data_IF_574480948738
#
_entry.id   IF_574480948738
#
_cell.length_a   1.000
_cell.length_b   1.000
_cell.length_c   1.000
_cell.angle_alpha   90.00
_cell.angle_beta   90.00
_cell.angle_gamma   90.00
#
_symmetry.space_group_name_H-M   'P 1'
#
loop_
_entity.id
_entity.type
_entity.pdbx_description
1 polymer ?
#
# COMPACT_ATOMS: atom_id res chain seq x y z
N UNK A 1 -43.73 -50.14 -10.51
CA UNK A 1 -42.44 -50.43 -9.37
C UNK A 1 -41.99 -51.25 -10.19
N UNK A 2 -40.51 -50.84 -10.82
CA UNK A 2 -39.66 -51.62 -11.60
C UNK A 2 -38.28 -52.02 -10.62
N UNK A 3 -38.18 -53.27 -10.42
CA UNK A 3 -37.54 -53.55 -9.36
C UNK A 3 -35.92 -53.64 -10.23
N UNK A 4 -35.35 -52.71 -9.21
CA UNK A 4 -34.31 -52.61 -10.08
C UNK A 4 -33.30 -53.94 -9.30
N UNK A 5 -32.73 -54.82 -10.39
CA UNK A 5 -32.16 -56.24 -9.72
C UNK A 5 -31.12 -55.95 -9.16
N UNK A 6 -31.11 -56.48 -8.03
CA UNK A 6 -29.83 -56.97 -7.25
C UNK A 6 -28.28 -56.59 -7.68
N UNK A 7 -28.05 -57.03 -9.30
CA UNK A 7 -26.54 -57.07 -9.57
C UNK A 7 -26.69 -55.16 -9.95
N UNK A 8 -27.08 -54.76 -10.73
CA UNK A 8 -27.29 -53.36 -10.98
C UNK A 8 -26.99 -52.46 -9.56
N UNK A 9 -27.49 -52.58 -8.66
CA UNK A 9 -27.03 -52.06 -7.56
C UNK A 9 -25.74 -52.37 -6.64
N UNK A 10 -25.46 -53.86 -7.27
CA UNK A 10 -23.87 -54.35 -6.77
C UNK A 10 -22.94 -53.47 -7.70
N UNK A 11 -23.14 -53.52 -8.88
CA UNK A 11 -22.18 -52.54 -9.67
C UNK A 11 -22.12 -51.19 -9.27
N UNK A 12 -23.67 -50.87 -8.94
CA UNK A 12 -23.27 -48.78 -8.79
C UNK A 12 -22.89 -48.82 -7.27
N UNK A 13 -22.37 -49.88 -6.21
CA UNK A 13 -22.10 -49.31 -4.97
C UNK A 13 -20.58 -49.60 -5.56
N UNK A 14 -20.30 -50.74 -6.39
CA UNK A 14 -19.14 -50.86 -6.86
C UNK A 14 -18.13 -49.59 -7.47
N UNK A 15 -19.12 -49.36 -8.69
CA UNK A 15 -18.47 -47.74 -9.15
C UNK A 15 -18.40 -46.41 -8.22
N UNK A 16 -19.16 -46.38 -6.81
CA UNK A 16 -19.16 -45.62 -5.66
C UNK A 16 -17.86 -45.59 -4.80
N UNK A 17 -17.28 -47.30 -5.08
CA UNK A 17 -16.39 -47.12 -4.05
C UNK A 17 -15.23 -47.43 -4.75
N UNK A 18 -15.09 -47.65 -6.01
CA UNK A 18 -13.55 -47.13 -6.87
C UNK A 18 -13.36 -45.82 -7.41
N UNK A 19 -14.03 -45.03 -7.08
CA UNK A 19 -13.98 -43.82 -7.61
C UNK A 19 -13.03 -42.97 -6.41
N UNK A 20 -11.97 -43.62 -6.03
CA UNK A 20 -10.59 -43.03 -5.23
C UNK A 20 -11.25 -41.20 -6.38
N UNK A 21 -11.54 -40.08 -5.41
CA UNK A 21 -11.19 -38.84 -5.51
C UNK A 21 -9.60 -38.73 -5.25
N UNK A 22 -8.84 -39.08 -6.43
CA UNK A 22 -7.45 -38.93 -5.82
C UNK A 22 -7.30 -37.02 -6.34
N UNK A 23 -6.99 -36.18 -4.64
CA UNK A 23 -6.87 -35.04 -5.18
C UNK A 23 -5.41 -34.87 -4.90
N UNK A 24 -5.01 -34.11 -6.51
CA UNK A 24 -3.58 -34.33 -7.30
C UNK A 24 -3.02 -33.88 -6.17
N UNK A 25 -3.41 -32.69 -5.78
CA UNK A 25 -2.35 -31.95 -5.07
C UNK A 25 -2.60 -31.48 -3.52
N UNK A 26 -2.85 -32.57 -2.56
CA UNK A 26 -3.42 -32.14 -1.54
C UNK A 26 -2.44 -31.16 -0.74
N UNK A 27 -2.86 -29.93 -0.96
CA UNK A 27 -1.68 -28.48 -0.28
C UNK A 27 -2.19 -28.68 0.81
N UNK A 28 -0.67 -28.56 1.75
CA UNK A 28 -1.20 -29.33 2.92
C UNK A 28 -0.81 -27.59 4.44
N UNK A 29 -1.46 -26.12 3.38
CA UNK A 29 -1.10 -25.16 3.96
C UNK A 29 -2.89 -24.23 3.28
N UNK A 30 -2.63 -23.45 2.52
CA UNK A 30 -3.77 -22.94 2.43
C UNK A 30 -3.91 -23.49 0.28
N UNK A 31 -5.70 -23.55 0.68
CA UNK A 31 -5.53 -23.63 -0.39
C UNK A 31 -5.28 -22.74 -1.54
N UNK A 32 -4.83 -22.73 -3.37
CA UNK A 32 -4.61 -22.12 -4.32
C UNK A 32 -5.56 -21.31 -4.84
N UNK A 33 -5.64 -19.71 -4.98
CA UNK A 33 -6.71 -19.46 -6.04
C UNK A 33 -6.89 -18.24 -4.96
N UNK A 34 -8.14 -17.43 -5.15
CA UNK A 34 -8.77 -16.28 -4.90
C UNK A 34 -9.43 -16.18 -3.64
N UNK A 35 -8.65 -15.43 -2.41
CA UNK A 35 -9.42 -15.15 -1.45
C UNK A 35 -9.85 -13.69 -1.06
N UNK A 36 -11.06 -13.45 -0.20
CA UNK A 36 -11.13 -11.52 -0.33
C UNK A 36 -10.99 -11.38 1.50
N UNK A 37 -9.89 -10.84 1.65
CA UNK A 37 -9.89 -10.27 2.39
C UNK A 37 -10.68 -8.87 3.29
N UNK A 38 -10.81 -8.92 4.57
CA UNK A 38 -11.26 -7.37 5.05
C UNK A 38 -10.56 -7.36 6.19
N UNK A 39 -9.91 -5.60 6.16
CA UNK A 39 -9.94 -5.46 7.77
C UNK A 39 -11.00 -4.52 8.31
N UNK A 40 -10.67 -5.20 9.87
CA UNK A 40 -12.30 -4.08 10.66
C UNK A 40 -11.43 -2.28 11.21
N UNK A 41 -11.77 -1.32 10.53
CA UNK A 41 -11.17 -0.43 11.08
C UNK A 41 -12.02 0.87 12.24
N UNK A 42 -12.92 -0.39 12.71
CA UNK A 42 -13.33 0.15 14.33
C UNK A 42 -12.86 -0.47 15.18
N UNK A 43 -12.24 0.87 16.02
CA UNK A 43 -11.52 0.14 17.66
C UNK A 43 -12.39 -0.50 18.90
N UNK A 44 -13.99 -0.61 18.54
CA UNK A 44 -14.93 -0.80 19.03
C UNK A 44 -15.37 -2.64 18.99
N UNK A 45 -14.65 -3.69 18.06
CA UNK A 45 -14.96 -4.70 17.88
C UNK A 45 -14.09 -5.32 19.01
N UNK A 46 -14.71 -5.64 20.02
CA UNK A 46 -13.87 -6.94 21.01
C UNK A 46 -13.67 -8.60 19.86
N UNK A 47 -12.54 -8.45 19.54
CA UNK A 47 -12.34 -9.49 18.28
C UNK A 47 -11.29 -10.51 19.32
N UNK A 48 -11.96 -11.81 19.65
CA UNK A 48 -11.03 -12.86 19.74
C UNK A 48 -10.87 -13.68 18.68
N UNK A 49 -9.60 -13.70 18.05
CA UNK A 49 -9.60 -14.90 16.58
C UNK A 49 -9.87 -16.08 16.81
N UNK A 50 -10.72 -17.03 16.17
CA UNK A 50 -11.26 -18.28 15.93
C UNK A 50 -12.57 -18.10 17.52
N UNK A 51 -12.59 -17.55 17.77
CA UNK A 51 -13.79 -17.52 18.94
C UNK A 51 -15.00 -16.60 18.79
N UNK A 52 -14.54 -15.36 18.52
CA UNK A 52 -15.51 -14.46 17.99
C UNK A 52 -16.05 -14.17 16.67
N UNK A 53 -17.50 -15.09 16.31
CA UNK A 53 -17.88 -15.18 15.10
C UNK A 53 -18.77 -14.03 15.14
N UNK A 54 -18.92 -12.84 13.90
CA UNK A 54 -19.66 -12.91 13.26
C UNK A 54 -19.67 -13.09 11.47
N UNK A 55 -20.44 -14.90 12.03
CA UNK A 55 -20.83 -15.34 10.60
C UNK A 55 -22.08 -13.95 9.54
N UNK A 56 -21.21 -12.77 9.46
CA UNK A 56 -21.76 -12.47 8.01
C UNK A 56 -22.38 -14.05 6.89
N UNK A 57 -23.77 -13.81 7.40
CA UNK A 57 -24.57 -14.85 6.65
C UNK A 57 -25.09 -13.65 5.32
N UNK A 58 -24.70 -15.17 3.94
CA UNK A 58 -25.14 -14.55 2.91
C UNK A 58 -27.10 -13.82 2.92
N UNK A 59 -26.74 -12.32 2.84
CA UNK A 59 -27.73 -11.83 2.78
C UNK A 59 -27.95 -10.55 3.56
N UNK A 60 -27.04 -10.33 4.39
CA UNK A 60 -27.13 -9.14 5.18
C UNK A 60 -26.92 -7.85 3.91
N UNK A 61 -28.02 -7.61 3.39
CA UNK A 61 -27.72 -6.80 1.83
C UNK A 61 -27.54 -5.08 3.05
N UNK A 62 -25.89 -4.61 2.57
CA UNK A 62 -25.61 -3.29 3.24
C UNK A 62 -26.25 -2.31 2.27
N UNK A 63 -27.40 -1.94 2.77
CA UNK A 63 -27.89 -0.59 2.91
C UNK A 63 -27.51 0.28 3.38
N UNK A 64 -25.81 0.37 3.82
CA UNK A 64 -25.40 1.59 4.12
C UNK A 64 -24.12 1.29 3.63
N UNK A 65 -23.33 2.47 3.22
CA UNK A 65 -21.72 2.21 2.43
C UNK A 65 -20.98 1.35 3.95
N UNK A 66 -20.17 0.88 3.66
CA UNK A 66 -19.61 -0.12 5.06
C UNK A 66 -18.88 1.07 5.04
N UNK A 67 -18.70 1.82 6.17
CA UNK A 67 -17.56 2.70 6.38
C UNK A 67 -16.75 2.34 7.36
N UNK A 68 -16.38 0.82 7.83
CA UNK A 68 -15.36 0.43 8.65
C UNK A 68 -14.89 -1.02 8.07
N UNK A 69 -15.30 -1.38 6.79
CA UNK A 69 -14.78 -2.36 6.04
C UNK A 69 -13.45 -2.35 5.25
N UNK A 70 -12.50 -2.29 4.89
CA UNK A 70 -11.64 -2.40 4.14
C UNK A 70 -11.73 -3.63 3.33
N UNK A 71 -12.45 -4.09 2.38
CA UNK A 71 -11.88 -5.18 1.52
C UNK A 71 -10.57 -5.23 0.72
N UNK A 72 -10.05 -5.88 0.69
CA UNK A 72 -8.99 -6.47 -0.68
C UNK A 72 -8.79 -7.55 -1.00
N UNK A 73 -8.41 -8.25 -2.10
CA UNK A 73 -8.22 -9.22 -2.88
C UNK A 73 -7.09 -10.06 -2.55
N UNK A 74 -6.67 -10.52 -2.53
CA UNK A 74 -5.53 -11.89 -2.71
C UNK A 74 -5.20 -12.96 -3.52
N UNK A 75 -4.82 -13.79 -4.38
CA UNK A 75 -4.23 -14.93 -4.57
C UNK A 75 -3.56 -15.80 -4.03
N UNK A 76 -3.76 -17.33 -3.66
CA UNK A 76 -2.92 -17.57 -2.91
C UNK A 76 -1.96 -18.54 -4.37
N UNK A 77 -1.09 -18.71 -4.78
CA UNK A 77 -0.53 -19.26 -5.43
C UNK A 77 0.91 -20.25 -5.39
N UNK A 78 1.14 -21.25 -6.08
CA UNK A 78 2.72 -21.38 -5.35
C UNK A 78 3.59 -22.06 -6.97
N UNK A 79 4.64 -21.40 -6.04
CA UNK A 79 6.40 -21.40 -7.21
C UNK A 79 5.98 -22.78 -8.01
N UNK A 80 7.06 -22.69 -8.42
CA UNK A 80 7.97 -24.35 -9.40
C UNK A 80 8.22 -25.20 -8.19
N UNK A 81 9.08 -24.50 -6.86
CA UNK A 81 9.55 -25.63 -6.10
C UNK A 81 8.57 -25.76 -5.11
N UNK A 82 7.31 -25.79 -4.90
CA UNK A 82 6.46 -25.22 -4.28
C UNK A 82 6.55 -24.53 -3.05
N UNK A 83 7.17 -23.63 -2.90
CA UNK A 83 6.83 -22.24 -1.89
C UNK A 83 5.66 -21.26 -2.25
N UNK A 84 4.78 -21.56 -1.41
CA UNK A 84 3.55 -20.40 -1.32
C UNK A 84 4.10 -18.96 -1.97
N UNK A 85 3.14 -18.24 -2.38
CA UNK A 85 2.93 -16.97 -2.48
C UNK A 85 1.65 -16.12 -2.20
N UNK A 86 1.53 -14.95 -1.76
CA UNK A 86 0.10 -14.60 -2.14
C UNK A 86 0.28 -12.99 -2.53
N UNK A 87 -0.10 -13.19 -3.65
CA UNK A 87 0.18 -12.20 -4.22
C UNK A 87 -1.86 -10.95 -4.17
N UNK A 88 -1.30 -9.96 -3.37
CA UNK A 88 -2.22 -9.06 -3.14
C UNK A 88 -2.32 -8.19 -4.36
N UNK A 89 -3.73 -7.94 -4.59
CA UNK A 89 -4.44 -6.93 -6.07
C UNK A 89 -5.04 -5.62 -5.60
N UNK A 90 -4.51 -4.34 -5.93
CA UNK A 90 -4.83 -3.27 -5.95
C UNK A 90 -5.27 -2.97 -7.19
N UNK A 91 -6.11 -3.00 -7.63
CA UNK A 91 -6.47 -2.42 -9.80
C UNK A 91 -5.54 -2.88 -10.31
N UNK A 92 -4.48 -2.05 -10.91
CA UNK A 92 -3.15 -2.44 -11.96
C UNK A 92 -2.18 -3.20 -11.33
N UNK A 93 -1.82 -2.88 -9.56
CA UNK A 93 -0.68 -3.26 -9.15
C UNK A 93 -1.06 -5.11 -8.52
N UNK A 94 0.43 -5.85 -8.57
CA UNK A 94 0.47 -6.80 -7.96
C UNK A 94 0.88 -6.67 -6.95
N UNK A 95 1.09 -7.04 -5.67
CA UNK A 95 2.54 -7.36 -4.58
C UNK A 95 2.62 -8.68 -3.93
N UNK A 96 3.54 -9.27 -4.97
CA UNK A 96 3.90 -10.35 -4.31
C UNK A 96 4.44 -10.28 -2.72
N UNK A 97 4.02 -11.39 -2.09
CA UNK A 97 4.07 -11.61 -0.28
C UNK A 97 4.96 -13.01 -0.43
N UNK A 98 6.10 -12.81 -0.51
CA UNK A 98 6.67 -14.67 -0.21
C UNK A 98 7.20 -15.06 1.17
N UNK A 99 7.37 -14.29 2.32
CA UNK A 99 7.73 -14.22 3.66
C UNK A 99 6.73 -14.39 4.25
N UNK A 100 6.27 -16.25 4.29
CA UNK A 100 5.13 -16.62 4.65
C UNK A 100 5.51 -17.80 5.78
N UNK A 101 5.14 -17.82 6.98
CA UNK A 101 5.34 -18.60 8.00
C UNK A 101 4.44 -19.26 8.69
N UNK A 102 4.08 -20.68 8.34
CA UNK A 102 3.04 -21.59 8.84
C UNK A 102 3.54 -21.91 10.65
N UNK A 103 2.51 -22.30 11.00
CA UNK A 103 2.74 -22.96 12.53
C UNK A 103 1.22 -23.25 12.69
N UNK A 104 1.58 -23.93 14.15
CA UNK A 104 0.07 -24.10 15.30
C UNK A 104 0.39 -23.28 16.42
N UNK A 105 -1.15 -22.86 16.72
CA UNK A 105 -1.18 -22.35 17.98
C UNK A 105 -1.54 -23.52 19.09
N UNK A 106 -0.60 -24.22 19.47
CA UNK A 106 -0.74 -25.36 20.60
C UNK A 106 -2.13 -25.27 21.64
N UNK A 107 -2.82 -23.97 21.91
CA UNK A 107 -3.41 -23.84 22.68
C UNK A 107 -4.63 -23.75 22.24
N UNK A 108 -5.00 -23.17 21.07
CA UNK A 108 -5.98 -23.45 20.13
C UNK A 108 -6.59 -24.82 19.23
N UNK A 109 -5.14 -25.13 19.83
CA UNK A 109 -5.22 -26.74 18.49
C UNK A 109 -5.19 -25.83 16.97
N UNK A 110 -5.14 -25.09 16.48
CA UNK A 110 -5.59 -24.45 14.73
C UNK A 110 -4.18 -23.97 14.06
N UNK A 111 -3.78 -24.16 13.22
CA UNK A 111 -2.88 -23.62 11.98
C UNK A 111 -3.29 -22.10 12.25
N UNK A 112 -1.59 -21.49 12.06
CA UNK A 112 -1.59 -19.96 11.92
C UNK A 112 -0.69 -19.66 10.60
N UNK A 113 -1.02 -18.84 10.98
CA UNK A 113 -0.70 -17.84 9.29
C UNK A 113 0.65 -16.76 9.81
N UNK A 114 1.75 -16.37 9.31
CA UNK A 114 1.98 -15.48 9.70
C UNK A 114 2.35 -14.84 8.17
N UNK A 115 2.22 -13.43 7.88
CA UNK A 115 2.80 -12.73 6.31
C UNK A 115 2.85 -11.66 6.24
N UNK A 116 4.38 -11.51 6.35
CA UNK A 116 5.16 -10.32 6.79
C UNK A 116 5.29 -9.51 5.06
N UNK A 117 4.86 -8.31 4.56
CA UNK A 117 5.00 -7.35 3.77
C UNK A 117 6.02 -7.14 3.39
N UNK A 118 6.52 -7.12 2.02
CA UNK A 118 7.88 -6.66 1.70
C UNK A 118 8.23 -5.00 2.52
N UNK A 119 9.59 -4.89 2.39
CA UNK A 119 9.89 -3.61 2.64
C UNK A 119 9.46 -3.15 3.77
N UNK A 120 8.60 -3.65 4.96
CA UNK A 120 8.31 -3.38 6.45
C UNK A 120 8.73 -4.52 7.40
N UNK A 121 8.06 -3.67 8.37
CA UNK A 121 7.62 -5.20 9.56
C UNK A 121 6.46 -5.19 9.83
N UNK A 122 5.72 -5.27 9.30
CA UNK A 122 4.11 -5.01 9.50
C UNK A 122 3.80 -6.23 8.62
N UNK A 123 2.74 -6.94 9.30
CA UNK A 123 2.55 -8.69 9.06
C UNK A 123 1.00 -8.83 9.41
N UNK A 124 0.28 -9.64 8.40
CA UNK A 124 -1.04 -10.02 9.12
C UNK A 124 -0.41 -11.68 9.69
N UNK A 125 -1.42 -11.65 11.01
CA UNK A 125 -0.85 -12.89 11.70
C UNK A 125 -2.52 -13.28 12.22
N UNK A 126 -2.71 -15.00 11.65
CA UNK A 126 -4.12 -15.33 11.30
C UNK A 126 -4.08 -16.87 11.74
N UNK A 127 -5.43 -17.58 12.32
CA UNK A 127 -5.87 -18.83 12.83
C UNK A 127 -5.99 -18.75 11.23
N UNK A 128 -5.86 -20.38 10.44
CA UNK A 128 -6.48 -20.98 9.42
C UNK A 128 -7.52 -22.09 9.57
N UNK A 129 -8.81 -21.40 9.63
CA UNK A 129 -9.36 -22.91 9.85
C UNK A 129 -10.41 -23.29 8.85
N UNK A 130 -10.07 -24.31 7.89
CA UNK A 130 -11.76 -24.28 6.98
C UNK A 130 -11.07 -23.90 5.63
N UNK A 131 -12.08 -22.75 5.23
CA UNK A 131 -11.59 -21.78 4.31
C UNK A 131 -11.77 -20.20 4.70
N UNK A 132 -11.02 -20.27 6.10
CA UNK A 132 -11.13 -19.14 6.72
C UNK A 132 -9.41 -18.30 6.92
N UNK A 133 -9.21 -17.33 6.71
CA UNK A 133 -8.29 -16.91 7.78
C UNK A 133 -8.98 -15.93 8.96
N UNK A 134 -8.67 -15.65 10.22
CA UNK A 134 -8.83 -14.60 11.00
C UNK A 134 -7.77 -14.52 11.91
N UNK A 135 -7.45 -13.25 12.25
CA UNK A 135 -6.58 -12.67 13.13
C UNK A 135 -6.67 -11.37 12.94
N UNK A 136 -5.19 -10.75 12.99
CA UNK A 136 -4.70 -8.80 13.04
C UNK A 136 -3.92 -9.01 11.52
N UNK A 137 -4.11 -7.53 11.37
CA UNK A 137 -3.19 -6.56 10.88
C UNK A 137 -2.43 -6.13 11.70
N UNK A 138 -0.71 -6.06 11.89
CA UNK A 138 0.02 -5.74 13.15
C UNK A 138 0.94 -4.99 12.72
N UNK A 139 0.84 -3.07 13.15
CA UNK A 139 2.17 -2.70 12.81
C UNK A 139 3.08 -2.14 13.52
N UNK A 140 3.95 -3.19 13.94
CA UNK A 140 4.47 -3.12 14.98
C UNK A 140 5.47 -1.83 15.85
N UNK A 141 6.18 -0.96 14.83
CA UNK A 141 5.97 0.53 14.62
C UNK A 141 5.41 1.16 15.49
N UNK A 142 3.84 1.15 15.79
CA UNK A 142 3.04 1.83 16.49
C UNK A 142 2.89 0.95 17.77
N UNK A 143 2.43 1.57 18.65
CA UNK A 143 2.36 0.79 19.80
C UNK A 143 1.08 0.62 20.57
N UNK A 144 0.81 -0.72 20.55
CA UNK A 144 -0.70 -1.22 20.59
C UNK A 144 -1.56 -1.37 19.32
N UNK A 145 -1.12 -1.29 18.00
CA UNK A 145 -1.41 -0.88 16.55
C UNK A 145 -2.02 -2.27 15.98
N UNK A 146 -3.13 -2.84 16.45
CA UNK A 146 -3.63 -3.75 14.82
C UNK A 146 -4.60 -3.38 14.71
N UNK A 147 -5.24 -3.99 13.47
CA UNK A 147 -6.49 -3.90 13.21
C UNK A 147 -6.75 -5.62 12.54
N UNK A 148 -8.06 -5.47 13.00
CA UNK A 148 -8.88 -7.14 13.09
C UNK A 148 -8.98 -7.30 11.76
N UNK A 149 -8.63 -8.82 11.34
CA UNK A 149 -8.02 -9.28 9.38
C UNK A 149 -9.45 -10.16 9.66
N UNK A 150 -10.00 -10.55 8.92
CA UNK A 150 -10.88 -11.68 8.30
C UNK A 150 -10.63 -11.44 6.88
N UNK A 151 -10.12 -13.13 6.19
CA UNK A 151 -10.76 -13.80 4.83
C UNK A 151 -11.18 -15.00 4.58
N UNK A 152 -11.77 -15.10 3.06
CA UNK A 152 -12.32 -15.91 2.74
C UNK A 152 -11.93 -16.66 1.38
N UNK A 153 -12.01 -17.62 1.33
CA UNK A 153 -11.38 -18.20 -0.08
C UNK A 153 -12.62 -18.59 -0.73
N UNK A 154 -12.24 -18.56 -2.10
CA UNK A 154 -13.40 -18.32 -3.66
C UNK A 154 -13.87 -17.26 -3.51
N UNK A 155 -14.04 -16.54 -3.08
CA UNK A 155 -14.54 -15.30 -3.25
C UNK A 155 -13.45 -13.72 -4.06
N UNK A 156 -14.35 -13.38 -5.50
CA UNK A 156 -13.04 -12.41 -6.04
C UNK A 156 -13.68 -11.22 -6.32
N UNK A 157 -14.74 -11.46 -5.64
CA UNK A 157 -15.35 -9.67 -5.90
C UNK A 157 -14.85 -8.64 -4.65
N UNK A 158 -14.36 -7.66 -4.64
CA UNK A 158 -13.79 -6.59 -3.77
C UNK A 158 -15.01 -6.06 -2.77
N UNK A 159 -15.90 -4.94 -2.94
CA UNK A 159 -17.14 -4.80 -2.57
C UNK A 159 -18.75 -5.71 -2.70
N UNK A 160 -19.14 -6.26 -1.72
CA UNK A 160 -20.35 -7.16 -2.21
C UNK A 160 -21.55 -5.94 -2.86
N UNK A 161 -21.65 -5.89 -4.24
CA UNK A 161 -22.90 -5.44 -4.85
C UNK A 161 -24.41 -6.51 -4.52
N UNK A 162 -25.09 -5.34 -4.91
CA UNK A 162 -26.27 -6.26 -4.99
C UNK A 162 -26.63 -7.47 -6.04
N UNK A 163 -26.99 -8.49 -5.60
CA UNK A 163 -27.22 -9.60 -7.09
C UNK A 163 -27.76 -8.97 -8.33
N UNK A 164 -28.98 -8.25 -8.04
CA UNK A 164 -29.51 -8.11 -9.15
C UNK A 164 -29.17 -6.37 -9.40
N UNK A 165 -27.85 -5.88 -9.21
CA UNK A 165 -28.12 -4.35 -9.29
C UNK A 165 -27.67 -4.13 -10.81
N UNK A 166 -28.62 -3.55 -11.66
CA UNK A 166 -28.39 -3.46 -12.62
C UNK A 166 -26.75 -2.78 -12.95
N UNK A 167 -26.61 -2.81 -14.80
CA UNK A 167 -25.17 -2.25 -14.96
C UNK A 167 -25.75 -0.30 -14.97
N UNK A 168 -25.08 0.43 -14.81
CA UNK A 168 -25.07 1.97 -14.75
C UNK A 168 -25.36 2.27 -16.09
N UNK A 169 -25.99 3.20 -16.51
CA UNK A 169 -26.41 3.65 -18.06
C UNK A 169 -25.31 4.50 -18.08
N UNK A 170 -24.35 4.99 -17.31
CA UNK A 170 -23.17 6.14 -17.32
C UNK A 170 -22.01 5.83 -16.77
N UNK A 171 -20.95 6.41 -17.08
CA UNK A 171 -19.37 6.40 -15.87
C UNK A 171 -19.68 7.64 -15.11
N UNK A 172 -20.71 7.96 -14.47
CA UNK A 172 -20.52 9.25 -13.72
C UNK A 172 -19.72 9.60 -13.14
N UNK A 173 -18.63 8.57 -12.89
CA UNK A 173 -17.48 8.83 -11.85
C UNK A 173 -15.97 9.58 -12.46
N UNK A 174 -16.27 8.56 -13.98
CA UNK A 174 -14.77 8.48 -14.63
C UNK A 174 -14.34 10.58 -15.54
N UNK A 175 -13.18 10.09 -15.05
CA UNK A 175 -12.23 11.57 -14.84
C UNK A 175 -11.73 12.15 -14.53
N UNK A 176 -11.40 13.54 -14.36
CA UNK A 176 -10.60 14.25 -13.42
C UNK A 176 -11.51 14.75 -12.39
N UNK A 177 -11.48 14.82 -10.95
CA UNK A 177 -12.39 15.74 -10.28
C UNK A 177 -11.13 16.63 -9.10
N UNK A 178 -11.50 17.74 -8.92
CA UNK A 178 -11.37 18.79 -7.77
C UNK A 178 -11.83 18.80 -6.85
N UNK A 179 -10.76 18.04 -5.89
CA UNK A 179 -10.76 17.40 -4.42
C UNK A 179 -10.48 18.00 -3.49
N UNK A 180 -11.08 18.37 -2.20
CA UNK A 180 -10.09 19.18 -0.83
C UNK A 180 -10.60 17.74 0.21
N UNK A 181 -9.67 17.45 0.56
CA UNK A 181 -9.97 16.82 2.05
C UNK A 181 -9.78 17.71 3.14
N UNK A 182 -10.34 17.18 4.39
CA UNK A 182 -10.40 18.20 5.60
C UNK A 182 -11.00 19.43 5.09
N UNK A 183 -12.51 19.37 4.16
CA UNK A 183 -12.81 20.83 3.90
C UNK A 183 -13.46 21.81 4.95
N UNK A 184 -13.54 21.26 6.26
CA UNK A 184 -13.75 21.96 7.45
C UNK A 184 -12.53 22.25 8.50
N UNK A 185 -11.27 21.67 7.87
CA UNK A 185 -10.16 21.59 9.23
C UNK A 185 -10.03 22.97 8.62
N UNK A 186 -8.52 23.73 9.69
CA UNK A 186 -8.32 24.35 10.04
C UNK A 186 -7.22 25.34 8.50
N UNK A 187 -6.53 23.75 7.80
CA UNK A 187 -5.67 23.45 6.74
C UNK A 187 -6.35 22.44 5.68
N UNK A 188 -7.10 23.45 4.72
CA UNK A 188 -7.96 21.90 3.81
C UNK A 188 -6.97 21.77 2.83
N UNK A 189 -6.78 20.36 2.49
CA UNK A 189 -5.71 19.87 1.63
C UNK A 189 -6.20 19.83 0.15
N UNK A 190 -5.92 20.65 -1.14
CA UNK A 190 -6.28 20.46 -2.06
C UNK A 190 -5.43 18.92 -2.65
N UNK A 191 -5.93 18.43 -3.71
CA UNK A 191 -6.20 17.11 -4.06
C UNK A 191 -6.50 17.00 -5.67
N UNK A 192 -6.13 16.14 -6.79
CA UNK A 192 -6.87 15.98 -8.09
C UNK A 192 -7.30 14.34 -7.92
N UNK A 193 -8.56 13.72 -7.80
CA UNK A 193 -8.97 12.93 -7.75
C UNK A 193 -8.62 12.10 -9.40
N UNK A 194 -8.52 10.92 -9.65
CA UNK A 194 -8.46 10.48 -10.98
C UNK A 194 -9.07 9.12 -11.05
N UNK A 195 -10.19 9.07 -11.42
CA UNK A 195 -11.18 7.86 -11.60
C UNK A 195 -11.07 7.06 -13.26
N UNK A 196 -11.29 6.03 -13.04
CA UNK A 196 -11.40 5.34 -14.64
C UNK A 196 -12.43 4.41 -13.97
N UNK A 197 -14.07 4.37 -14.83
CA UNK A 197 -15.34 4.04 -14.75
C UNK A 197 -15.37 2.87 -15.54
N UNK A 198 -15.53 1.66 -15.47
CA UNK A 198 -16.14 0.79 -16.76
C UNK A 198 -17.02 0.19 -15.93
N UNK A 199 -18.52 0.55 -16.31
CA UNK A 199 -19.71 0.21 -15.24
C UNK A 199 -19.98 0.38 -14.17
N UNK A 200 -19.72 -1.17 -13.00
CA UNK A 200 -20.00 -1.25 -12.04
C UNK A 200 -18.32 -0.91 -11.32
N UNK A 201 -17.06 -1.34 -12.21
CA UNK A 201 -16.13 -1.29 -11.33
C UNK A 201 -15.44 0.02 -11.89
N UNK A 202 -14.52 0.50 -10.88
CA UNK A 202 -14.41 1.59 -10.67
C UNK A 202 -12.53 1.44 -9.78
N UNK A 203 -11.64 2.53 -10.38
CA UNK A 203 -10.23 2.13 -9.99
C UNK A 203 -9.69 3.74 -10.32
N UNK A 204 -8.98 3.90 -9.41
CA UNK A 204 -8.11 5.40 -9.09
C UNK A 204 -7.22 5.86 -7.71
N UNK A 205 -6.79 6.86 -8.22
CA UNK A 205 -6.27 7.44 -7.04
C UNK A 205 -6.61 9.02 -6.88
N UNK A 206 -6.30 9.56 -5.49
CA UNK A 206 -5.62 11.08 -5.40
C UNK A 206 -4.35 11.64 -5.66
N UNK A 207 -4.18 12.45 -6.34
CA UNK A 207 -2.49 13.39 -6.51
C UNK A 207 -3.13 14.49 -5.22
N UNK A 208 -1.82 14.87 -4.70
CA UNK A 208 -1.80 15.45 -3.31
C UNK A 208 -0.40 16.78 -3.22
N UNK A 209 -0.09 17.33 -2.91
CA UNK A 209 0.95 18.15 -2.51
C UNK A 209 2.29 17.20 -1.95
N UNK A 210 1.76 15.98 -1.70
CA UNK A 210 2.82 15.10 -1.01
C UNK A 210 2.78 13.74 -1.60
N UNK A 211 2.24 13.86 -2.38
CA UNK A 211 2.57 12.36 -4.13
C UNK A 211 0.78 11.96 -3.56
N UNK A 212 0.97 10.76 -3.78
CA UNK A 212 -0.45 9.74 -4.52
C UNK A 212 -1.16 9.07 -3.46
N UNK A 213 -2.24 8.42 -3.52
CA UNK A 213 -2.74 7.48 -2.76
C UNK A 213 -2.63 6.17 -3.35
N UNK A 214 -1.69 5.96 -4.65
CA UNK A 214 -1.69 4.78 -4.78
C UNK A 214 -2.59 4.18 -5.63
N UNK A 215 -2.77 2.90 -6.08
CA UNK A 215 -3.78 2.05 -7.12
C UNK A 215 -4.80 1.76 -6.08
N UNK A 216 -6.01 2.88 -6.01
CA UNK A 216 -7.22 2.20 -5.69
C UNK A 216 -8.01 1.39 -6.61
N UNK A 217 -9.02 0.11 -6.09
CA UNK A 217 -10.04 -0.43 -6.95
C UNK A 217 -10.82 -0.48 -5.79
N UNK A 218 -12.32 -0.65 -6.66
CA UNK A 218 -13.71 -0.61 -6.36
C UNK A 218 -14.83 -0.53 -7.31
N UNK A 219 -16.00 -0.50 -6.53
CA UNK A 219 -17.25 -0.47 -7.30
C UNK A 219 -18.02 0.57 -6.94
N UNK A 220 -18.87 0.65 -7.97
CA UNK A 220 -19.80 1.76 -8.06
C UNK A 220 -21.62 1.06 -8.16
N UNK A 221 -22.31 2.11 -7.38
CA UNK A 221 -24.03 1.77 -7.00
C UNK A 221 -24.72 2.97 -7.49
N UNK A 222 -25.14 2.89 -8.30
CA UNK A 222 -26.00 4.42 -8.79
C UNK A 222 -25.33 5.53 -8.39
N UNK A 223 -25.91 6.57 -7.87
CA UNK A 223 -24.85 8.09 -7.43
C UNK A 223 -23.43 7.62 -6.55
N UNK A 224 -23.39 6.17 -5.72
CA UNK A 224 -22.26 6.11 -5.00
C UNK A 224 -20.96 5.62 -5.53
N UNK A 225 -19.86 5.76 -4.91
CA UNK A 225 -19.00 4.85 -5.28
C UNK A 225 -17.99 4.20 -3.65
N UNK A 226 -17.27 3.40 -3.76
CA UNK A 226 -16.36 2.63 -2.86
C UNK A 226 -14.91 2.48 -3.60
N UNK A 227 -13.77 2.39 -3.00
CA UNK A 227 -12.65 2.61 -3.07
C UNK A 227 -11.73 1.86 -2.11
N UNK A 228 -10.84 0.78 -2.21
CA UNK A 228 -9.66 0.57 -1.37
C UNK A 228 -8.41 -0.16 -1.68
N UNK A 229 -7.61 0.20 -0.82
CA UNK A 229 -6.91 -0.49 -0.98
C UNK A 229 -5.91 -1.28 0.12
N UNK A 230 -5.03 -2.07 -0.04
CA UNK A 230 -4.23 -2.57 1.02
C UNK A 230 -2.98 -3.61 0.36
N UNK A 231 -2.08 -2.69 0.97
CA UNK A 231 0.05 -3.12 0.61
C UNK A 231 -0.04 -3.58 1.68
N UNK A 232 -0.04 -3.62 2.97
CA UNK A 232 0.76 -4.42 4.06
C UNK A 232 1.23 -2.69 4.80
N UNK A 233 1.15 -2.03 4.02
CA UNK A 233 1.44 -0.24 4.63
C UNK A 233 0.64 0.83 4.57
N UNK A 234 0.14 1.29 3.67
CA UNK A 234 -1.57 1.71 3.56
C UNK A 234 -2.45 0.69 3.58
N UNK A 235 -3.52 0.68 4.10
CA UNK A 235 -4.69 0.32 4.34
C UNK A 235 -5.95 1.59 4.06
N UNK A 236 -6.34 1.78 3.05
CA UNK A 236 -7.27 3.18 2.83
C UNK A 236 -8.99 2.36 2.41
N UNK A 237 -9.65 3.28 3.12
CA UNK A 237 -11.23 2.94 2.59
C UNK A 237 -11.74 4.39 2.53
N UNK A 238 -12.57 4.20 1.40
CA UNK A 238 -12.93 5.51 0.79
C UNK A 238 -14.20 5.28 0.18
N UNK A 239 -15.35 5.98 0.17
CA UNK A 239 -16.70 6.29 -0.33
C UNK A 239 -16.60 7.35 -0.13
N UNK A 240 -18.05 7.60 -1.31
CA UNK A 240 -18.19 8.85 -1.56
C UNK A 240 -19.40 8.44 -2.27
N UNK A 241 -20.34 9.80 -2.42
CA UNK A 241 -21.99 9.93 -2.88
C UNK A 241 -22.29 11.20 -3.72
N UNK A 242 -22.35 11.16 -5.32
CA UNK A 242 -23.13 12.29 -5.73
C UNK A 242 -24.14 13.03 -5.04
N UNK A 243 -24.40 14.32 -4.93
CA UNK A 243 -25.33 14.68 -4.22
C UNK A 243 -26.31 15.85 -5.11
N UNK A 244 -25.34 16.25 -5.81
CA UNK A 244 -26.11 17.49 -6.70
C UNK A 244 -25.49 17.22 -7.71
N UNK A 245 -25.73 17.23 -9.08
CA UNK A 245 -24.74 16.76 -10.43
C UNK A 245 -23.69 16.77 -10.20
N UNK A 246 -23.17 17.60 -10.26
CA UNK A 246 -21.39 17.78 -10.17
C UNK A 246 -20.64 17.21 -8.91
N UNK A 247 -21.23 17.36 -7.82
CA UNK A 247 -20.33 17.36 -6.67
C UNK A 247 -20.37 16.10 -5.97
N UNK A 248 -19.10 15.46 -5.57
CA UNK A 248 -18.70 14.53 -4.46
C UNK A 248 -18.75 15.06 -2.96
N UNK A 249 -19.36 14.25 -2.11
CA UNK A 249 -19.25 14.49 -1.05
C UNK A 249 -19.37 12.40 -0.44
N UNK A 250 -17.45 12.54 0.85
CA UNK A 250 -17.34 11.07 1.19
C UNK A 250 -16.17 11.06 2.19
N UNK A 251 -15.82 10.15 2.65
CA UNK A 251 -15.16 10.33 3.96
C UNK A 251 -13.70 9.16 3.01
N UNK A 252 -12.45 9.28 3.71
CA UNK A 252 -11.67 8.22 4.09
C UNK A 252 -11.01 7.97 5.22
N UNK A 253 -10.52 6.59 5.16
CA UNK A 253 -9.88 6.19 6.30
C UNK A 253 -8.46 5.89 6.00
N UNK A 254 -7.34 6.03 6.99
CA UNK A 254 -6.27 5.37 7.02
C UNK A 254 -6.18 4.27 7.83
N UNK A 255 -5.78 3.20 7.76
CA UNK A 255 -6.13 2.06 8.49
C UNK A 255 -7.40 2.41 10.10
N UNK A 256 -7.16 2.00 11.59
CA UNK A 256 -8.16 2.47 12.19
C UNK A 256 -7.54 3.44 13.13
N UNK A 257 -7.12 4.42 12.48
CA UNK A 257 -6.30 5.67 13.65
C UNK A 257 -6.60 7.20 12.67
N UNK A 258 -6.72 7.06 11.37
CA UNK A 258 -6.89 8.33 10.93
C UNK A 258 -8.12 8.38 9.77
N UNK A 259 -9.45 9.19 9.87
CA UNK A 259 -10.75 9.37 9.32
C UNK A 259 -10.85 10.70 9.01
N UNK A 260 -11.01 11.16 8.04
CA UNK A 260 -11.50 12.62 7.48
C UNK A 260 -12.81 12.73 6.48
N UNK A 261 -13.66 13.57 6.38
CA UNK A 261 -14.07 13.97 5.13
C UNK A 261 -13.62 14.68 3.72
N UNK A 262 -13.96 14.25 2.68
CA UNK A 262 -13.98 15.00 1.42
C UNK A 262 -14.72 15.26 0.37
N UNK A 263 -14.56 16.16 -0.14
CA UNK A 263 -15.43 17.38 -1.03
C UNK A 263 -15.19 17.16 -2.81
N UNK A 264 -15.68 17.03 -3.41
CA UNK A 264 -14.98 16.43 -5.13
C UNK A 264 -15.96 17.16 -5.71
N UNK A 265 -15.53 18.07 -6.88
CA UNK A 265 -16.37 18.61 -7.64
C UNK A 265 -15.78 18.42 -9.37
N UNK A 266 -16.62 18.16 -10.67
CA UNK A 266 -16.57 18.17 -12.22
C UNK A 266 -15.92 19.58 -11.93
N UNK A 267 -14.72 19.64 -13.09
CA UNK A 267 -14.10 21.03 -13.60
C UNK A 267 -12.73 21.44 -13.25
N UNK A 268 -12.77 22.96 -12.91
CA UNK A 268 -11.41 23.56 -12.82
C UNK A 268 -10.57 22.47 -11.97
N UNK A 269 -9.66 22.15 -12.29
CA UNK A 269 -8.36 21.22 -11.28
C UNK A 269 -7.73 22.24 -9.72
N UNK A 270 -6.96 22.13 -8.85
CA UNK A 270 -7.15 22.66 -8.30
C UNK A 270 -5.52 22.98 -8.85
N UNK A 271 -5.03 24.08 -8.37
CA UNK A 271 -3.32 23.99 -8.73
C UNK A 271 -2.40 23.57 -7.15
N UNK A 272 -2.05 22.71 -7.57
CA UNK A 272 -1.11 21.86 -6.47
C UNK A 272 0.60 22.77 -6.75
N UNK A 273 1.22 22.48 -5.71
CA UNK A 273 2.53 23.29 -5.18
C UNK A 273 3.20 22.70 -6.04
N UNK A 274 4.46 23.62 -6.87
CA UNK A 274 5.22 22.83 -8.05
C UNK A 274 6.44 22.37 -7.35
N UNK A 275 6.57 21.03 -6.71
CA UNK A 275 7.68 20.14 -5.84
C UNK A 275 9.17 20.61 -6.61
N UNK A 276 9.64 21.25 -6.84
CA UNK A 276 10.72 21.79 -7.59
C UNK A 276 10.75 23.11 -6.33
N UNK A 277 10.19 23.37 -5.92
CA UNK A 277 9.98 24.96 -5.33
C UNK A 277 9.85 24.70 -3.70
N UNK A 278 8.99 23.32 -2.95
CA UNK A 278 8.77 23.47 -2.04
C UNK A 278 9.71 23.15 -0.68
N UNK A 279 11.27 23.28 -1.28
CA UNK A 279 12.06 23.23 0.11
C UNK A 279 13.29 24.05 -0.12
N UNK A 280 12.98 24.68 1.01
CA UNK A 280 14.47 25.96 1.14
C UNK A 280 15.11 25.51 2.12
N UNK A 281 16.39 25.60 1.32
CA UNK A 281 17.98 24.97 2.53
C UNK A 281 18.32 26.49 3.43
N UNK A 282 18.96 25.92 4.40
CA UNK A 282 19.96 26.63 5.43
C UNK A 282 21.02 27.39 4.65
N UNK A 283 22.21 26.63 3.63
CA UNK A 283 23.06 26.99 2.78
C UNK A 283 23.35 26.11 1.88
N UNK A 284 23.65 26.53 0.53
CA UNK A 284 23.56 25.93 -0.71
C UNK A 284 24.50 24.48 -0.80
N UNK A 285 25.23 24.54 0.39
CA UNK A 285 26.24 23.12 0.70
C UNK A 285 25.13 22.28 1.74
N UNK A 286 25.42 21.19 1.12
CA UNK A 286 24.35 19.97 1.95
C UNK A 286 25.45 19.08 2.98
N UNK A 287 25.01 19.31 4.26
CA UNK A 287 25.86 18.40 5.28
C UNK A 287 24.77 18.06 5.95
N UNK A 288 25.28 16.29 6.56
CA UNK A 288 24.96 15.80 7.45
C UNK A 288 25.35 14.52 7.96
N UNK A 289 25.26 14.32 9.27
CA UNK A 289 25.94 13.11 9.60
C UNK A 289 24.63 11.98 10.30
N UNK A 290 24.78 10.99 9.53
CA UNK A 290 23.71 10.12 9.60
C UNK A 290 24.75 8.37 10.51
N UNK A 291 23.69 7.18 10.67
CA UNK A 291 24.13 6.14 11.32
C UNK A 291 23.69 4.96 10.22
N UNK A 292 25.00 4.04 9.76
CA UNK A 292 24.63 2.99 8.53
C UNK A 292 24.39 1.64 9.43
N UNK A 293 24.03 0.62 8.67
CA UNK A 293 23.13 -0.26 8.92
C UNK A 293 24.09 -1.22 9.94
N UNK A 294 25.19 -0.96 9.91
CA UNK A 294 26.15 -1.51 11.26
C UNK A 294 26.30 -0.53 12.37
N UNK A 295 26.21 0.55 12.32
CA UNK A 295 25.50 1.60 13.69
C UNK A 295 26.88 2.53 13.60
N UNK A 296 27.34 2.30 12.59
CA UNK A 296 28.61 3.70 12.46
C UNK A 296 28.13 4.54 12.30
N UNK A 297 29.07 5.95 12.63
CA UNK A 297 28.46 7.27 11.91
C UNK A 297 29.05 7.38 11.09
N UNK A 298 28.30 8.26 9.79
CA UNK A 298 28.95 8.56 8.48
C UNK A 298 28.35 10.04 8.35
N UNK A 299 29.61 10.96 8.06
CA UNK A 299 29.40 12.18 7.49
C UNK A 299 28.96 12.22 6.06
N UNK A 300 28.75 13.41 5.17
CA UNK A 300 28.41 14.17 4.02
C UNK A 300 29.94 14.15 3.46
N UNK A 301 30.90 14.74 4.21
CA UNK A 301 32.31 14.75 3.79
C UNK A 301 32.81 13.37 3.27
N UNK A 302 32.43 11.91 3.76
CA UNK A 302 33.07 11.01 3.47
C UNK A 302 32.69 10.55 1.48
N UNK A 303 31.56 11.00 1.06
CA UNK A 303 31.45 11.14 -0.28
C UNK A 303 32.03 12.37 -0.57
N UNK A 304 32.93 12.31 -2.04
CA UNK A 304 33.64 13.03 -2.53
C UNK A 304 33.58 13.23 -3.96
N UNK A 305 33.82 14.02 -4.87
CA UNK A 305 33.93 14.01 -6.06
C UNK A 305 32.87 13.10 -7.29
N UNK A 306 31.67 13.19 -6.62
CA UNK A 306 30.71 12.78 -7.60
C UNK A 306 29.41 12.99 -7.77
N UNK A 307 28.79 13.86 -8.51
CA UNK A 307 27.51 13.94 -8.66
C UNK A 307 26.01 13.09 -7.83
N UNK A 308 25.58 13.64 -6.89
CA UNK A 308 24.95 12.75 -5.78
C UNK A 308 23.11 13.61 -5.94
N UNK A 309 22.60 12.28 -5.83
CA UNK A 309 21.11 12.45 -4.99
C UNK A 309 21.02 12.00 -3.92
N UNK A 310 20.90 12.64 -3.02
CA UNK A 310 20.20 12.51 -0.93
C UNK A 310 18.77 12.18 -1.30
N UNK A 311 18.53 11.12 -0.85
CA UNK A 311 16.83 10.79 -0.82
C UNK A 311 16.20 11.03 0.44
N UNK A 312 15.74 11.64 1.22
CA UNK A 312 14.97 11.59 2.15
C UNK A 312 13.76 10.86 2.18
N UNK A 313 13.93 10.03 2.63
CA UNK A 313 12.93 8.36 2.49
C UNK A 313 12.94 7.90 4.48
N UNK A 314 11.56 6.70 4.39
CA UNK A 314 11.23 6.50 5.34
C UNK A 314 10.86 4.88 4.86
N UNK A 315 11.10 3.78 5.82
CA UNK A 315 10.24 2.33 5.20
C UNK A 315 8.81 2.33 5.26
N UNK A 316 8.28 3.35 5.71
CA UNK A 316 7.09 3.13 6.19
C UNK A 316 5.81 4.10 5.01
N UNK A 317 6.79 4.51 4.00
CA UNK A 317 6.16 5.48 2.81
C UNK A 317 6.28 4.85 1.62
N UNK A 318 5.43 4.57 0.95
CA UNK A 318 4.58 3.72 -0.28
C UNK A 318 5.29 4.48 -1.33
N UNK A 319 5.12 5.99 -1.40
CA UNK A 319 5.66 6.92 -2.61
C UNK A 319 7.45 6.56 -2.20
N UNK A 320 7.87 6.66 -1.31
CA UNK A 320 9.07 6.51 -1.48
C UNK A 320 9.53 5.52 -1.78
N UNK A 321 9.07 3.91 -1.58
CA UNK A 321 9.42 3.18 -3.09
C UNK A 321 9.61 3.25 -4.39
N UNK A 322 8.31 4.20 -5.14
CA UNK A 322 8.15 4.35 -6.45
C UNK A 322 9.80 5.39 -6.54
N UNK A 323 9.85 6.42 -5.86
CA UNK A 323 11.19 7.04 -5.89
C UNK A 323 12.01 6.44 -5.95
N UNK A 324 12.03 5.62 -4.97
CA UNK A 324 13.52 4.42 -5.21
C UNK A 324 13.40 3.68 -6.19
N UNK A 325 12.47 2.98 -6.93
CA UNK A 325 12.41 2.31 -7.97
C UNK A 325 13.02 3.23 -9.49
N UNK A 326 12.22 4.29 -9.46
CA UNK A 326 12.51 5.46 -10.21
C UNK A 326 14.33 5.50 -10.60
N UNK A 327 14.86 6.27 -8.70
CA UNK A 327 16.26 6.24 -9.21
C UNK A 327 17.32 5.01 -9.57
N UNK A 328 16.79 3.90 -9.23
CA UNK A 328 17.38 2.40 -9.56
C UNK A 328 17.69 2.49 -11.23
N UNK A 329 16.25 2.96 -11.76
CA UNK A 329 16.15 2.74 -13.12
C UNK A 329 16.60 3.99 -13.72
N UNK A 330 17.06 5.24 -13.30
CA UNK A 330 17.84 6.17 -14.07
C UNK A 330 19.20 5.76 -13.61
N UNK A 331 20.02 4.97 -12.50
CA UNK A 331 20.97 4.91 -12.04
C UNK A 331 21.72 3.91 -13.59
N UNK A 332 20.63 3.48 -14.50
CA UNK A 332 21.25 2.70 -15.44
C UNK A 332 21.43 3.65 -16.76
N UNK A 333 21.56 5.04 -16.63
CA UNK A 333 21.43 5.66 -17.64
C UNK A 333 22.32 6.62 -17.04
N UNK A 334 22.39 6.72 -16.44
CA UNK A 334 23.51 8.05 -15.42
C UNK A 334 24.50 7.67 -14.85
N UNK A 335 25.28 8.41 -14.41
CA UNK A 335 26.49 8.19 -13.27
C UNK A 335 26.53 8.97 -12.90
N UNK A 336 25.28 8.99 -11.23
CA UNK A 336 25.71 9.69 -10.02
C UNK A 336 25.34 8.54 -9.21
N UNK A 337 25.71 8.69 -7.64
CA UNK A 337 25.75 8.25 -6.81
C UNK A 337 24.07 8.64 -6.16
N UNK A 338 24.04 7.83 -5.25
CA UNK A 338 22.41 7.87 -4.33
C UNK A 338 22.64 7.57 -3.09
N UNK A 339 22.32 8.40 -1.68
CA UNK A 339 22.29 8.30 -0.48
C UNK A 339 21.12 8.19 0.13
N UNK A 340 20.39 7.08 0.58
CA UNK A 340 19.28 6.64 0.98
C UNK A 340 19.11 7.04 2.68
N UNK A 341 18.68 8.17 3.00
CA UNK A 341 18.69 8.80 4.43
C UNK A 341 17.14 8.52 5.44
N UNK A 342 16.68 7.70 5.93
CA UNK A 342 15.49 7.20 6.40
C UNK A 342 15.32 7.53 7.68
N UNK A 343 13.75 8.38 7.52
CA UNK A 343 13.82 8.74 8.91
C UNK A 343 12.52 7.69 9.53
N UNK A 344 12.48 6.94 10.31
CA UNK A 344 11.95 5.95 11.11
C UNK A 344 11.26 6.05 11.93
N UNK A 345 9.90 5.22 12.14
CA UNK A 345 8.86 5.16 12.98
C UNK A 345 9.36 4.98 14.53
N UNK A 346 10.82 3.94 14.76
CA UNK A 346 11.66 3.51 15.56
C UNK A 346 12.68 4.59 16.17
N UNK A 347 12.44 5.07 17.19
CA UNK A 347 13.52 6.17 17.07
C UNK A 347 15.00 5.47 17.57
N UNK A 348 15.13 5.01 18.52
CA UNK A 348 15.81 3.90 18.59
C UNK A 348 16.53 2.81 17.62
N UNK A 349 18.15 3.46 17.52
CA UNK A 349 18.49 2.60 16.35
C UNK A 349 18.70 0.96 16.38
N UNK A 350 18.74 1.23 17.28
CA UNK A 350 18.70 -0.72 17.89
C UNK A 350 17.45 -1.56 17.61
N UNK A 351 16.30 -0.63 17.28
CA UNK A 351 14.92 -1.18 16.63
C UNK A 351 15.09 -0.67 15.21
N UNK A 352 15.42 0.34 14.70
CA UNK A 352 15.67 0.65 13.45
C UNK A 352 16.17 0.04 12.51
N UNK A 353 17.55 -0.24 12.84
CA UNK A 353 18.29 -1.02 11.71
C UNK A 353 18.30 -2.42 11.57
N UNK A 354 17.48 -3.06 12.30
CA UNK A 354 17.25 -4.31 11.59
C UNK A 354 16.09 -4.46 10.37
N UNK A 355 15.17 -3.41 10.35
CA UNK A 355 13.97 -3.19 10.15
C UNK A 355 14.75 -2.30 8.32
N UNK A 356 15.47 -1.46 8.69
CA UNK A 356 16.46 -0.88 7.27
C UNK A 356 17.05 -2.20 6.79
N UNK A 357 17.68 -2.81 7.63
CA UNK A 357 18.54 -4.02 6.45
C UNK A 357 17.06 -4.64 6.25
N UNK A 358 16.19 -5.70 6.56
CA UNK A 358 15.51 -5.63 6.03
C UNK A 358 14.71 -5.34 4.72
N UNK A 359 14.70 -4.29 4.60
CA UNK A 359 14.33 -3.02 3.44
C UNK A 359 15.18 -3.03 2.60
N UNK A 360 16.55 -2.50 2.45
CA UNK A 360 17.44 -2.36 2.16
C UNK A 360 17.07 -3.98 1.34
N UNK A 361 17.24 -5.37 1.78
CA UNK A 361 17.43 -6.54 1.33
C UNK A 361 15.83 -7.02 0.79
N UNK A 362 14.83 -6.68 0.54
CA UNK A 362 13.32 -6.76 -0.16
C UNK A 362 13.63 -5.81 -0.83
N UNK A 363 14.06 -4.84 -0.76
CA UNK A 363 14.03 -3.90 -2.61
C UNK A 363 15.21 -4.25 -3.20
N UNK A 364 16.35 -4.97 -2.88
CA UNK A 364 17.38 -5.35 -3.63
C UNK A 364 18.04 -3.58 -3.80
N UNK A 365 18.17 -3.04 -3.18
CA UNK A 365 18.57 -1.42 -3.46
C UNK A 365 19.91 -1.49 -4.23
N UNK A 366 20.47 -0.73 -4.83
CA UNK A 366 22.23 -0.85 -5.39
C UNK A 366 22.74 0.85 -4.29
N UNK A 367 22.28 1.21 -3.81
CA UNK A 367 23.08 2.15 -2.69
C UNK A 367 22.93 2.27 -1.73
N UNK A 368 23.67 2.88 -0.99
CA UNK A 368 23.52 2.86 0.68
C UNK A 368 22.31 3.46 1.30
N UNK A 369 21.68 2.73 2.10
CA UNK A 369 20.56 3.28 2.75
C UNK A 369 21.13 4.03 4.64
N UNK A 370 20.98 4.74 5.04
CA UNK A 370 21.07 5.45 6.26
C UNK A 370 19.92 5.54 7.58
N UNK A 371 20.48 5.26 8.76
CA UNK A 371 18.90 6.17 9.41
C UNK A 371 19.70 7.26 9.70
N UNK A 372 18.76 8.23 9.65
CA UNK A 372 18.32 9.72 10.15
C UNK A 372 17.76 10.05 11.28
N UNK A 373 17.10 9.09 12.07
CA UNK A 373 16.79 9.42 13.43
C UNK A 373 14.83 9.05 13.28
N UNK A 374 14.48 9.93 14.06
CA UNK A 374 13.16 9.67 14.16
C UNK A 374 12.26 10.35 12.82
N UNK A 375 11.13 10.15 12.60
CA UNK A 375 10.57 10.09 11.13
C UNK A 375 9.63 11.95 11.34
N UNK A 376 9.70 12.47 12.16
CA UNK A 376 9.76 13.87 12.73
C UNK A 376 10.12 14.95 11.38
N UNK A 377 9.05 15.49 10.66
CA UNK A 377 9.67 16.42 9.73
C UNK A 377 10.53 17.68 10.31
N UNK A 378 10.89 18.00 11.21
CA UNK A 378 11.54 19.22 12.44
C UNK A 378 12.74 17.85 11.96
N UNK A 379 12.78 17.02 12.72
CA UNK A 379 13.98 15.86 12.67
C UNK A 379 14.97 16.02 11.58
N UNK A 380 14.38 15.80 10.60
CA UNK A 380 14.60 15.40 8.93
C UNK A 380 15.11 16.53 8.19
N UNK A 381 14.28 17.75 9.58
CA UNK A 381 14.96 18.93 8.34
C UNK A 381 16.23 19.67 9.19
N UNK A 382 16.09 19.20 10.74
CA UNK A 382 17.04 19.64 11.11
C UNK A 382 18.73 18.98 10.46
N UNK A 383 18.36 17.55 10.33
CA UNK A 383 19.90 16.54 9.53
C UNK A 383 19.80 17.10 8.48
N UNK A 384 18.92 17.35 7.76
CA UNK A 384 19.06 17.81 6.11
C UNK A 384 19.63 19.37 5.83
N UNK A 385 19.66 19.96 6.33
CA UNK A 385 20.02 21.23 6.47
C UNK A 385 18.74 22.12 5.73
N UNK A 386 17.18 22.01 6.07
CA UNK A 386 16.37 22.49 5.33
C UNK A 386 15.72 23.32 6.36
N UNK A 387 14.99 24.38 6.36
CA UNK A 387 14.48 25.43 7.09
C UNK A 387 12.79 24.80 7.44
N UNK A 388 12.74 25.17 8.16
CA UNK A 388 11.67 24.94 9.48
C UNK A 388 10.93 23.54 9.15
N UNK A 389 11.05 22.89 8.47
CA UNK A 389 10.49 21.62 8.50
C UNK A 389 10.62 20.37 6.95
N UNK A 390 10.72 19.64 6.60
CA UNK A 390 10.66 18.72 5.55
C UNK A 390 9.32 18.31 4.91
N UNK A 391 8.88 18.99 4.01
CA UNK A 391 7.11 19.12 3.69
C UNK A 391 6.70 17.79 3.00
N UNK A 392 7.26 16.77 2.61
CA UNK A 392 7.13 15.59 2.27
C UNK A 392 8.14 14.62 2.34
N UNK A 393 7.29 13.29 2.71
CA UNK A 393 8.56 12.37 1.86
C UNK A 393 8.01 11.45 1.06
N UNK A 394 8.58 10.65 -0.17
CA UNK A 394 9.94 11.31 0.14
C UNK A 394 10.04 12.90 -0.29
N UNK A 395 11.36 13.54 -0.14
CA UNK A 395 12.07 14.88 -0.03
C UNK A 395 13.69 14.19 -1.10
N UNK A 396 14.21 14.64 -2.14
CA UNK A 396 14.48 14.50 -2.78
C UNK A 396 15.48 15.46 -3.70
N UNK A 397 17.16 15.45 -3.12
CA UNK A 397 17.87 17.02 -3.15
C UNK A 397 19.12 16.60 -4.51
N UNK A 398 19.44 17.24 -4.97
CA UNK A 398 19.97 16.94 -5.90
C UNK A 398 21.56 17.91 -6.10
N UNK A 399 22.70 17.60 -5.91
CA UNK A 399 24.10 17.58 -5.45
C UNK A 399 24.79 17.58 -7.10
N UNK A 400 25.65 18.64 -7.28
CA UNK A 400 26.57 18.52 -8.07
C UNK A 400 27.87 17.91 -7.29
N UNK A 401 29.31 17.59 -8.34
CA UNK A 401 30.49 16.67 -7.44
C UNK A 401 30.92 17.86 -6.47
N UNK A 402 30.66 18.68 -6.33
CA UNK A 402 31.10 19.66 -5.05
C UNK A 402 30.37 19.58 -3.90
N UNK A 403 28.87 18.95 -3.73
CA UNK A 403 27.85 18.77 -2.67
C UNK A 403 26.93 20.12 -2.62
N UNK A 404 26.96 20.82 -3.76
CA UNK A 404 26.34 22.01 -3.99
C UNK A 404 24.83 21.74 -4.27
N UNK A 405 23.96 22.25 -3.88
CA UNK A 405 22.31 22.07 -4.31
C UNK A 405 22.02 22.55 -5.25
N UNK A 406 21.95 21.75 -6.29
CA UNK A 406 21.38 22.12 -7.48
C UNK A 406 20.06 22.43 -7.91
N UNK A 407 19.32 21.21 -6.55
CA UNK A 407 17.73 21.55 -6.93
C UNK A 407 17.03 20.42 -5.80
N UNK A 408 15.94 20.50 -5.56
CA UNK A 408 15.03 19.15 -4.86
C UNK A 408 14.22 19.31 -5.81
N UNK A 409 12.95 17.89 -5.22
CA UNK A 409 11.59 18.10 -5.76
C UNK A 409 11.01 16.93 -4.56
N UNK A 410 10.14 17.64 -3.96
CA UNK A 410 9.34 17.20 -3.08
C UNK A 410 8.30 16.31 -3.24
N UNK A 411 8.14 15.53 -2.75
CA UNK A 411 7.01 14.35 -2.69
C UNK A 411 6.91 13.55 -3.62
N UNK A 412 6.16 12.72 -4.27
CA UNK A 412 6.31 11.57 -5.15
C UNK A 412 4.84 10.75 -5.43
N UNK A 413 4.33 11.27 -6.69
CA UNK A 413 3.42 11.06 -7.61
C UNK A 413 3.42 10.09 -8.54
N UNK A 414 3.40 8.52 -7.50
CA UNK A 414 4.06 7.20 -8.49
C UNK A 414 3.13 6.86 -9.76
N UNK A 415 3.21 5.84 -10.62
CA UNK A 415 2.83 5.27 -11.50
C UNK A 415 1.23 5.09 -11.67
N UNK A 416 0.33 5.09 -10.50
CA UNK A 416 -0.92 5.18 -10.46
C UNK A 416 -1.80 6.30 -10.90
N UNK A 417 -0.84 7.39 -11.08
CA UNK A 417 -1.29 8.96 -11.75
C UNK A 417 -0.83 8.96 -13.39
N UNK A 418 -1.56 9.83 -13.84
CA UNK A 418 -1.75 10.31 -15.14
C UNK A 418 -0.33 11.47 -15.21
N UNK A 419 0.32 11.48 -14.36
CA UNK A 419 1.17 12.83 -14.14
C UNK A 419 2.87 12.25 -14.24
N UNK A 420 2.92 10.63 -13.51
CA UNK A 420 3.90 10.01 -13.41
C UNK A 420 5.11 10.18 -14.81
N UNK A 421 4.47 10.07 -15.75
CA UNK A 421 5.71 10.70 -17.34
C UNK A 421 6.07 11.92 -17.00
N UNK A 422 5.49 13.23 -16.72
CA UNK A 422 6.47 14.13 -16.84
C UNK A 422 6.61 14.37 -15.46
N UNK A 423 6.68 13.16 -14.22
CA UNK A 423 7.78 13.60 -13.42
C UNK A 423 8.77 13.04 -13.39
N UNK A 424 9.10 11.54 -14.35
CA UNK A 424 10.25 11.24 -14.84
C UNK A 424 10.69 11.91 -15.57
N UNK A 425 10.05 12.49 -16.50
CA UNK A 425 11.57 13.76 -17.26
C UNK A 425 11.82 14.70 -16.61
N UNK A 426 11.17 15.74 -15.47
CA UNK A 426 11.58 16.61 -14.57
C UNK A 426 12.77 15.85 -13.57
N UNK A 427 12.71 14.58 -13.24
CA UNK A 427 13.75 13.75 -12.76
C UNK A 427 14.71 13.64 -13.17
N UNK A 428 14.55 13.12 -14.95
CA UNK A 428 15.77 12.81 -15.67
C UNK A 428 16.42 14.25 -15.86
N UNK A 429 15.56 15.96 -15.89
CA UNK A 429 16.14 17.06 -15.87
C UNK A 429 16.76 17.31 -15.36
N UNK A 430 16.67 16.93 -13.86
CA UNK A 430 17.03 17.27 -12.70
C UNK A 430 18.48 16.97 -12.73
N UNK A 431 18.64 15.39 -13.11
CA UNK A 431 20.00 14.60 -12.92
C UNK A 431 20.49 14.63 -13.96
N UNK A 432 20.39 15.51 -15.38
CA UNK A 432 21.49 15.98 -16.12
C UNK A 432 21.99 16.83 -15.78
N UNK A 433 21.40 18.02 -15.62
CA UNK A 433 22.30 19.01 -14.75
C UNK A 433 23.24 18.68 -13.55
N UNK A 434 22.91 18.09 -12.82
CA UNK A 434 23.91 17.45 -12.12
C UNK A 434 25.53 16.94 -12.20
N UNK A 435 25.25 15.92 -13.60
CA UNK A 435 25.97 15.20 -14.03
C UNK A 435 26.56 16.05 -15.24
N UNK A 436 26.16 16.98 -15.93
CA UNK A 436 26.90 17.63 -16.96
C UNK A 436 27.98 18.94 -16.29
N UNK A 437 27.53 19.27 -14.62
CA UNK A 437 28.30 19.76 -14.37
C UNK A 437 29.45 19.81 -13.89
N UNK A 438 30.12 18.31 -14.57
CA UNK A 438 31.48 18.14 -13.96
C UNK A 438 32.89 18.91 -15.18
#
# INVERSE_FOLDING_TARGET
>A
MKWISIPAILILIAVFMTGCIEVRDPYDQLPPGPWRGVLYLDQQTSFRPGTDFRVTRPGDVVEKIPDNQLPFNFTVRYDRGGEMELVFTNAEEDLVVRDIAMGTDLALAKDTLRVRFPGSDNYLKAVFAENTLQGYWVVPSRPNYRVPFDARFGLNHRFQLPVNLSEPSENLFDGKWNVTFEPQGDQPIPAIAEFSQAGKHLSGTFITNTGDYRYLQGNVEGDKLWLSTFDGVFAFLIGAKIFDGDKLEGFFKSGSHYTTDWIGFKGELPELNDPLTMTEFKSDQLEFEVIDLEGNHISSLDFKGSPMVALITGTWCPNCKDAIALLEELRKEFDFEVVGISFERYEAAEKALPVLRDYSQDLNLSFPLYFGGHYHRENAAKIMGIKGRVNAFPTIIFLDSNHIIVGSYTGFSGPATSVYPSLVESFRSQIQKIVSHE
#
